data_IF_080942863544
#
_entry.id   IF_080942863544
#
_cell.length_a   1.000
_cell.length_b   1.000
_cell.length_c   1.000
_cell.angle_alpha   90.00
_cell.angle_beta   90.00
_cell.angle_gamma   90.00
#
_symmetry.space_group_name_H-M   'P 1'
#
loop_
_entity.id
_entity.type
_entity.pdbx_description
1 polymer ?
#
# COMPACT_ATOMS: atom_id res chain seq x y z
N UNK A 1 -5.57 -3.52 -13.20
CA UNK A 1 -5.02 -4.40 -12.53
C UNK A 1 -3.91 -3.53 -11.31
N UNK A 2 -3.92 -3.81 -10.08
CA UNK A 2 -2.98 -2.69 -9.23
C UNK A 2 -2.04 -3.87 -9.04
N UNK A 3 -0.68 -3.46 -8.87
CA UNK A 3 0.00 -3.95 -8.45
C UNK A 3 1.31 -3.09 -7.08
N UNK A 4 1.58 -3.56 -6.60
CA UNK A 4 2.58 -3.39 -5.53
C UNK A 4 4.09 -3.96 -5.49
N UNK A 5 5.24 -3.07 -5.33
CA UNK A 5 6.72 -3.48 -5.77
C UNK A 5 7.34 -2.76 -4.89
N UNK A 6 8.06 -3.23 -3.55
CA UNK A 6 8.79 -2.98 -2.72
C UNK A 6 8.72 -1.85 -2.58
N UNK A 7 7.12 -1.56 -2.35
CA UNK A 7 6.92 -0.70 -1.31
C UNK A 7 7.14 0.04 -0.07
N UNK A 8 7.81 1.28 0.18
CA UNK A 8 8.32 2.27 1.19
C UNK A 8 7.31 3.26 1.53
N UNK A 9 6.63 3.71 2.46
CA UNK A 9 6.13 4.63 2.69
C UNK A 9 6.07 5.63 4.03
N UNK A 10 6.87 7.14 3.97
CA UNK A 10 6.76 7.46 5.14
C UNK A 10 5.78 8.81 5.46
N UNK A 11 4.67 8.20 6.50
CA UNK A 11 3.74 9.72 6.70
C UNK A 11 4.20 10.66 7.39
N UNK A 12 3.68 12.00 7.76
CA UNK A 12 4.32 13.10 8.25
C UNK A 12 4.26 12.25 9.79
N UNK A 13 3.50 11.47 10.34
CA UNK A 13 4.09 10.95 11.68
C UNK A 13 4.83 10.08 12.09
N UNK A 14 5.72 9.97 11.26
CA UNK A 14 7.47 9.19 11.68
C UNK A 14 6.36 7.37 10.94
N UNK A 15 5.10 6.81 10.33
CA UNK A 15 5.00 5.86 10.37
C UNK A 15 5.57 5.66 9.04
N UNK A 16 5.93 4.36 9.17
CA UNK A 16 6.36 3.49 8.59
C UNK A 16 5.71 2.44 7.69
N UNK A 17 5.38 2.05 6.31
CA UNK A 17 4.69 1.17 6.09
C UNK A 17 5.54 0.44 4.68
N UNK A 18 6.25 -0.65 4.83
CA UNK A 18 6.89 -1.75 3.96
C UNK A 18 5.74 -2.58 3.59
N UNK A 19 5.78 -3.14 1.77
CA UNK A 19 5.18 -3.60 1.31
C UNK A 19 5.81 -4.36 0.35
N UNK A 20 6.73 -5.60 0.18
CA UNK A 20 7.28 -6.45 -0.96
C UNK A 20 6.72 -6.28 -2.12
N UNK A 21 5.67 -7.15 -2.20
CA UNK A 21 4.57 -7.33 -3.41
C UNK A 21 3.13 -7.86 -3.30
N UNK A 22 2.21 -6.87 -4.20
CA UNK A 22 0.99 -7.38 -3.87
C UNK A 22 0.31 -6.91 -5.50
N UNK A 23 -0.91 -7.64 -5.40
CA UNK A 23 -0.85 -7.37 -6.53
C UNK A 23 -2.97 -8.14 -6.72
N UNK A 24 -3.72 -7.25 -7.14
CA UNK A 24 -5.13 -7.00 -7.40
C UNK A 24 -5.92 -7.05 -8.81
N UNK A 25 -6.83 -7.57 -9.03
CA UNK A 25 -7.38 -8.04 -10.21
C UNK A 25 -8.71 -7.18 -10.12
N UNK A 26 -9.23 -6.86 -11.46
CA UNK A 26 -10.13 -5.96 -11.67
C UNK A 26 -11.41 -7.00 -10.90
N UNK A 27 -12.68 -6.75 -10.53
CA UNK A 27 -13.69 -7.42 -10.24
C UNK A 27 -13.25 -8.41 -9.40
N UNK A 28 -12.53 -8.59 -8.37
CA UNK A 28 -11.83 -9.18 -7.64
C UNK A 28 -12.28 -8.21 -6.14
N UNK A 29 -12.95 -9.01 -4.90
CA UNK A 29 -12.93 -8.42 -3.95
C UNK A 29 -11.89 -8.82 -2.90
N UNK A 30 -10.95 -8.21 -2.31
CA UNK A 30 -10.20 -8.47 -0.77
C UNK A 30 -10.10 -8.12 0.05
N UNK A 31 -9.65 -8.72 1.18
CA UNK A 31 -9.63 -8.50 2.63
C UNK A 31 -8.17 -8.14 3.17
N UNK A 32 -7.76 -6.87 3.35
CA UNK A 32 -6.77 -6.70 4.29
C UNK A 32 -6.73 -7.06 5.79
N UNK A 33 -5.89 -8.26 6.24
CA UNK A 33 -5.82 -7.93 7.67
C UNK A 33 -4.64 -7.79 8.32
N UNK A 34 -4.56 -8.43 9.45
CA UNK A 34 -3.69 -8.44 10.64
C UNK A 34 -3.95 -6.99 12.18
N UNK A 35 -3.24 -6.95 12.66
CA UNK A 35 -3.18 -6.58 13.95
C UNK A 35 -3.46 -4.89 13.78
N UNK A 36 -3.88 -4.41 15.03
CA UNK A 36 -3.98 -3.05 15.29
C UNK A 36 -2.28 -1.97 14.75
N UNK A 37 -2.70 -1.20 14.31
CA UNK A 37 -1.55 -0.42 13.94
C UNK A 37 -0.50 -1.19 12.66
N UNK A 38 -0.68 -1.73 12.35
CA UNK A 38 0.11 -2.95 10.97
C UNK A 38 0.26 -1.95 10.09
N UNK A 39 -0.10 -0.67 9.65
CA UNK A 39 -0.74 -0.07 8.37
C UNK A 39 -1.42 -0.52 7.51
N UNK A 40 -2.44 -1.08 8.10
CA UNK A 40 -3.73 -0.82 6.80
C UNK A 40 -4.40 0.11 6.16
N UNK A 41 -4.67 1.03 6.93
CA UNK A 41 -5.61 2.30 6.74
C UNK A 41 -4.26 3.41 5.95
N UNK A 42 -2.98 2.70 5.98
CA UNK A 42 -1.43 3.63 5.32
C UNK A 42 -1.88 3.35 4.10
N UNK A 43 -1.21 1.72 4.18
CA UNK A 43 -2.05 1.16 2.40
C UNK A 43 -2.82 1.84 1.84
N UNK A 44 -4.07 1.62 2.00
CA UNK A 44 -5.39 1.87 1.97
C UNK A 44 -5.17 3.35 1.30
N UNK A 45 -4.58 4.37 1.83
CA UNK A 45 -4.41 5.86 1.51
C UNK A 45 -3.11 5.85 0.48
N UNK A 46 -2.24 5.03 0.84
CA UNK A 46 -1.21 4.80 -0.34
C UNK A 46 -1.25 4.51 -1.78
N UNK A 47 -2.51 3.39 -1.73
CA UNK A 47 -2.87 2.79 -2.74
C UNK A 47 -3.92 4.18 -3.70
N UNK A 48 -4.88 4.83 -2.71
CA UNK A 48 -5.24 5.88 -3.41
C UNK A 48 -4.81 7.12 -3.89
N UNK A 49 -3.57 7.22 -3.63
CA UNK A 49 -2.69 8.14 -4.45
C UNK A 49 -2.17 9.25 -2.96
N UNK A 50 -2.72 8.83 -1.78
CA UNK A 50 -2.37 10.16 -0.73
C UNK A 50 -1.04 10.37 -0.16
N UNK A 51 -0.39 9.42 -0.56
CA UNK A 51 0.98 8.95 0.07
C UNK A 51 1.96 9.04 -1.28
N UNK A 52 3.22 10.10 -1.19
CA UNK A 52 4.35 9.42 -1.87
C UNK A 52 5.38 8.87 -1.39
N UNK A 53 5.66 7.63 -2.21
CA UNK A 53 6.39 6.37 -2.15
C UNK A 53 7.63 6.86 -2.00
N UNK A 54 8.63 6.40 -0.72
CA UNK A 54 10.05 6.38 -0.62
C UNK A 54 10.96 5.52 -1.62
N UNK A 55 10.39 4.70 -1.78
CA UNK A 55 10.62 3.22 -2.67
C UNK A 55 9.85 2.57 -3.28
N UNK A 56 10.45 2.25 -4.55
CA UNK A 56 9.25 1.12 -4.87
C UNK A 56 8.05 1.55 -5.54
N UNK A 57 7.19 1.20 -6.40
CA UNK A 57 5.89 1.80 -6.56
C UNK A 57 4.56 1.12 -6.49
N UNK A 58 3.55 2.32 -7.06
CA UNK A 58 2.37 1.11 -6.66
C UNK A 58 1.79 1.98 -8.09
N UNK A 59 1.73 0.58 -9.32
CA UNK A 59 1.46 0.53 -10.24
C UNK A 59 -0.58 0.31 -10.88
N UNK A 60 -1.28 1.34 -11.70
CA UNK A 60 -2.48 0.94 -11.79
C UNK A 60 -2.01 0.55 -13.73
N UNK A 61 -2.54 -0.32 -14.25
CA UNK A 61 -2.11 -1.45 -15.34
C UNK A 61 -4.14 -1.69 -16.10
#
# INVERSE_FOLDING_TARGET
>A
MLKIDNLEIKSAEKRVLIADYAVFQPGTSYLILGKNQSGKTLLLKAISGQYKAVSGDINWQ
#
